data_IF_215882504635
#
_entry.id   IF_215882504635
#
_cell.length_a   1.000
_cell.length_b   1.000
_cell.length_c   1.000
_cell.angle_alpha   90.00
_cell.angle_beta   90.00
_cell.angle_gamma   90.00
#
_symmetry.space_group_name_H-M   'P 1'
#
loop_
_entity.id
_entity.type
_entity.pdbx_description
1 polymer ?
#
# COMPACT_ATOMS: atom_id res chain seq x y z
N UNK A 1 2.40 14.65 18.06
CA UNK A 1 1.71 13.90 18.44
C UNK A 1 1.15 13.16 17.28
N UNK A 2 0.54 12.34 17.23
CA UNK A 2 -0.01 11.82 15.68
C UNK A 2 -1.36 11.93 15.67
N UNK A 3 -1.52 12.92 14.77
CA UNK A 3 -2.91 13.36 14.50
C UNK A 3 -3.57 12.50 13.38
N UNK A 4 -4.69 11.35 14.66
CA UNK A 4 -5.25 10.72 13.37
C UNK A 4 -6.60 11.66 12.71
N UNK A 5 -6.80 11.78 11.05
CA UNK A 5 -7.66 12.06 10.32
C UNK A 5 -9.03 11.30 10.48
N UNK A 6 -9.21 10.00 9.91
CA UNK A 6 -10.12 9.42 10.01
C UNK A 6 -9.62 8.20 10.24
N UNK A 7 -10.27 7.09 10.95
CA UNK A 7 -10.25 5.82 10.74
C UNK A 7 -11.61 4.50 10.57
N UNK A 8 -11.54 4.24 9.25
CA UNK A 8 -12.74 3.51 8.89
C UNK A 8 -12.24 2.02 8.56
N UNK A 9 -13.40 1.10 9.30
CA UNK A 9 -13.07 -0.64 9.78
C UNK A 9 -13.44 -1.35 8.59
N UNK A 10 -12.49 -2.11 7.97
CA UNK A 10 -12.46 -3.00 6.63
C UNK A 10 -13.57 -4.10 7.27
N UNK A 11 -13.46 -4.37 8.65
CA UNK A 11 -13.70 -5.74 9.23
C UNK A 11 -13.21 -6.23 10.06
N UNK A 12 -13.30 -7.27 11.38
CA UNK A 12 -12.45 -8.14 11.91
C UNK A 12 -11.13 -7.32 12.55
N UNK A 13 -11.84 -6.41 13.06
CA UNK A 13 -10.34 -5.12 13.48
C UNK A 13 -9.70 -4.89 12.86
N UNK A 14 -9.46 -4.67 11.27
CA UNK A 14 -9.37 -4.62 10.34
C UNK A 14 -9.55 -2.85 10.20
N UNK A 15 -8.79 -2.34 10.00
CA UNK A 15 -8.81 -0.47 9.92
C UNK A 15 -7.57 0.03 8.49
N UNK A 16 -8.63 1.19 7.49
CA UNK A 16 -7.94 1.94 7.43
C UNK A 16 -8.04 3.18 8.34
N UNK A 17 -6.57 3.86 8.17
CA UNK A 17 -6.26 4.91 9.10
C UNK A 17 -5.12 5.98 8.41
N UNK A 18 -6.19 7.19 8.49
CA UNK A 18 -5.54 7.79 8.00
C UNK A 18 -4.52 9.18 9.27
N UNK A 19 -3.62 8.78 9.36
CA UNK A 19 -2.71 9.74 10.57
C UNK A 19 -1.36 10.84 9.85
N UNK A 20 -1.05 11.60 10.48
CA UNK A 20 -0.43 12.92 10.24
C UNK A 20 1.01 12.69 11.79
N UNK A 21 1.91 12.37 10.87
CA UNK A 21 3.21 12.39 11.79
C UNK A 21 4.49 12.74 11.18
N UNK A 22 5.25 13.74 12.21
CA UNK A 22 5.84 14.65 11.59
C UNK A 22 5.82 15.03 9.92
N UNK A 23 5.23 15.97 10.01
CA UNK A 23 4.43 16.70 9.13
C UNK A 23 4.23 15.87 7.52
N UNK A 24 4.54 14.25 7.41
CA UNK A 24 3.82 13.19 6.95
C UNK A 24 2.40 13.14 6.77
N UNK A 25 1.30 13.01 5.85
CA UNK A 25 0.32 11.94 5.71
C UNK A 25 0.45 10.60 4.96
N UNK A 26 -0.10 9.79 6.46
CA UNK A 26 0.15 8.04 6.07
C UNK A 26 -1.17 7.50 5.85
N UNK A 27 -1.49 6.61 5.25
CA UNK A 27 -2.82 5.40 5.06
C UNK A 27 -2.40 4.29 5.83
N UNK A 28 -2.67 4.11 6.81
CA UNK A 28 -2.33 2.71 7.50
C UNK A 28 -3.54 2.01 7.06
N UNK A 29 -3.43 0.68 6.38
CA UNK A 29 -4.10 -0.23 6.29
C UNK A 29 -3.45 -1.84 7.12
N UNK A 30 -4.16 -1.58 7.98
CA UNK A 30 -3.58 -2.42 9.37
C UNK A 30 -4.51 -3.52 10.30
N UNK A 31 -4.44 -4.48 11.23
CA UNK A 31 -5.04 -5.11 12.18
C UNK A 31 -4.32 -4.51 13.01
N UNK A 32 -5.58 -4.29 14.04
CA UNK A 32 -5.74 -3.85 15.46
C UNK A 32 -6.24 -5.06 16.60
N UNK A 33 -5.81 -5.05 17.69
CA UNK A 33 -5.85 -5.86 18.51
C UNK A 33 -6.50 -5.22 19.73
N UNK A 34 -7.79 -6.26 20.63
CA UNK A 34 -7.83 -5.07 21.80
C UNK A 34 -6.47 -5.55 23.04
N UNK A 35 -6.21 -4.14 23.44
CA UNK A 35 -5.30 -4.66 25.03
C UNK A 35 -6.08 -3.72 25.62
N UNK A 36 -6.11 -4.08 27.22
CA UNK A 36 -6.31 -3.25 28.23
C UNK A 36 -7.37 -2.18 27.57
N UNK A 37 -8.69 -2.97 27.19
CA UNK A 37 -9.71 -2.30 26.48
C UNK A 37 -9.34 -1.26 25.70
N UNK A 38 -8.67 -0.82 24.90
CA UNK A 38 -8.05 -0.03 24.10
C UNK A 38 -7.44 -0.67 22.75
N UNK A 39 -7.98 0.01 21.46
CA UNK A 39 -7.85 -0.81 20.18
C UNK A 39 -6.46 -0.24 19.87
N UNK A 40 -5.06 -1.14 20.00
CA UNK A 40 -3.82 -0.78 19.59
C UNK A 40 -3.42 -1.35 18.50
N UNK A 41 -3.40 -1.33 17.55
CA UNK A 41 -2.26 -0.82 16.06
C UNK A 41 -1.21 -2.44 16.22
N UNK A 42 -1.61 -3.70 15.60
CA UNK A 42 -0.40 -4.50 15.50
C UNK A 42 0.69 -4.26 14.44
N UNK A 43 1.93 -5.48 14.40
CA UNK A 43 2.91 -5.28 13.18
C UNK A 43 2.12 -5.71 11.78
N UNK A 44 0.73 -6.62 12.07
CA UNK A 44 0.29 -6.84 10.65
C UNK A 44 -0.28 -5.50 9.86
N UNK A 45 -0.04 -5.06 8.78
CA UNK A 45 -0.15 -4.02 8.16
C UNK A 45 0.93 -3.13 7.34
N UNK A 46 0.35 -2.30 6.91
CA UNK A 46 1.08 -1.97 5.71
C UNK A 46 0.93 -0.18 6.00
N UNK A 47 1.70 0.33 5.97
CA UNK A 47 1.65 2.23 6.12
C UNK A 47 1.94 2.34 5.03
N UNK A 48 1.25 3.44 4.03
CA UNK A 48 1.50 4.05 2.55
C UNK A 48 1.41 5.38 2.71
N UNK A 49 2.34 5.87 2.40
CA UNK A 49 2.38 7.66 1.59
C UNK A 49 1.69 7.84 0.70
N UNK A 50 1.18 8.84 0.49
CA UNK A 50 -0.02 9.46 -0.14
C UNK A 50 0.06 9.01 -1.86
N UNK A 51 1.46 8.84 -2.08
CA UNK A 51 1.58 8.68 -3.49
C UNK A 51 2.25 6.96 -3.68
N UNK A 52 1.94 6.53 -3.19
CA UNK A 52 1.47 4.68 -3.08
C UNK A 52 0.12 4.41 -2.77
N UNK A 53 -0.71 5.13 -2.15
CA UNK A 53 -1.89 4.82 -1.84
C UNK A 53 -2.50 5.36 -3.15
N UNK A 54 -2.30 6.21 -3.63
CA UNK A 54 -2.86 6.39 -5.17
C UNK A 54 -2.52 5.59 -6.23
N UNK A 55 -1.33 5.38 -6.40
CA UNK A 55 -1.26 3.59 -7.12
C UNK A 55 -1.25 2.43 -6.76
N UNK A 56 -2.02 2.06 -5.68
CA UNK A 56 -3.03 1.13 -5.51
C UNK A 56 -4.22 1.60 -5.61
N UNK A 57 -4.40 2.66 -5.61
CA UNK A 57 -6.53 2.86 -6.49
C UNK A 57 -5.61 2.51 -7.54
N UNK A 58 -5.10 3.17 -8.37
CA UNK A 58 -5.18 3.04 -9.67
C UNK A 58 -5.14 1.63 -10.44
N UNK A 59 -4.35 1.04 -9.62
CA UNK A 59 -4.37 -0.95 -9.89
C UNK A 59 -5.52 -1.43 -9.33
N UNK A 60 -6.26 -0.53 -8.90
CA UNK A 60 -7.92 -1.26 -8.54
C UNK A 60 -8.41 -2.40 -10.02
N UNK A 61 -8.70 -1.90 -11.01
CA UNK A 61 -8.92 -2.25 -11.95
C UNK A 61 -8.37 -3.55 -12.54
N UNK A 62 -6.84 -3.56 -12.42
CA UNK A 62 -6.48 -4.60 -12.92
C UNK A 62 -5.97 -5.80 -11.70
N UNK A 63 -6.12 -5.13 -10.77
CA UNK A 63 -6.90 -6.42 -9.67
C UNK A 63 -8.13 -7.19 -9.24
N UNK A 64 -9.26 -6.09 -9.90
CA UNK A 64 -10.35 -6.88 -9.89
C UNK A 64 -10.32 -7.88 -11.24
N UNK A 65 -9.52 -7.26 -12.43
CA UNK A 65 -9.93 -8.11 -13.94
C UNK A 65 -9.04 -9.50 -12.96
N UNK A 66 -7.77 -9.36 -12.40
CA UNK A 66 -6.95 -10.60 -11.85
C UNK A 66 -7.76 -11.55 -10.68
N UNK A 67 -8.25 -10.88 -10.34
CA UNK A 67 -9.52 -11.60 -8.99
C UNK A 67 -10.14 -12.79 -9.76
N UNK A 68 -10.73 -11.97 -10.89
CA UNK A 68 -11.87 -12.84 -11.26
C UNK A 68 -12.03 -13.59 -12.45
N UNK A 69 -10.31 -13.46 -13.06
CA UNK A 69 -10.02 -14.03 -14.09
C UNK A 69 -9.13 -15.45 -12.80
N UNK A 70 -8.81 -15.07 -12.01
CA UNK A 70 -8.01 -16.26 -11.40
C UNK A 70 -6.66 -16.15 -11.69
N UNK A 71 -5.79 -14.82 -12.24
CA UNK A 71 -4.69 -14.97 -12.82
C UNK A 71 -4.06 -14.38 -11.46
N UNK A 72 -2.36 -14.79 -11.42
CA UNK A 72 -1.81 -14.11 -10.87
C UNK A 72 -1.36 -12.37 -11.60
N UNK A 73 -1.54 -11.42 -10.48
CA UNK A 73 -1.07 -10.61 -10.76
C UNK A 73 -0.41 -9.67 -9.67
N UNK A 74 0.81 -8.83 -9.86
CA UNK A 74 1.34 -8.15 -8.77
C UNK A 74 2.05 -6.67 -9.53
N UNK A 75 1.38 -5.96 -8.53
CA UNK A 75 1.48 -4.08 -9.16
C UNK A 75 3.05 -3.78 -7.88
N UNK A 76 4.17 -3.22 -8.45
CA UNK A 76 5.21 -2.44 -7.30
C UNK A 76 4.35 -1.14 -7.16
N UNK A 77 4.20 -0.79 -5.87
CA UNK A 77 3.60 0.92 -5.70
C UNK A 77 4.55 1.61 -4.86
N UNK A 78 5.97 1.34 -5.37
CA UNK A 78 7.35 1.79 -4.47
C UNK A 78 7.26 1.54 -3.54
N UNK A 79 9.32 1.63 -3.08
CA UNK A 79 9.82 1.37 -2.33
C UNK A 79 9.64 0.18 -1.63
N UNK A 80 9.61 -1.36 -2.66
CA UNK A 80 9.56 -2.21 -2.37
C UNK A 80 8.26 -3.00 -1.69
N UNK A 81 6.94 -2.28 -1.66
CA UNK A 81 5.68 -2.34 -1.07
C UNK A 81 4.99 -2.95 -2.79
N UNK A 82 4.41 -4.00 -2.31
CA UNK A 82 3.66 -4.83 -3.56
C UNK A 82 1.94 -4.96 -3.44
N UNK A 83 1.33 -4.64 -4.24
CA UNK A 83 -0.04 -5.38 -4.42
C UNK A 83 -0.39 -6.62 -4.69
N UNK A 84 -0.33 -7.39 -4.62
CA UNK A 84 -0.60 -8.65 -5.30
C UNK A 84 -2.09 -9.22 -4.91
N UNK A 85 -2.08 -10.48 -6.02
CA UNK A 85 -3.22 -11.59 -5.96
C UNK A 85 -2.70 -12.65 -6.56
N UNK A 86 -2.76 -14.11 -5.88
CA UNK A 86 -2.44 -15.36 -5.97
C UNK A 86 -3.57 -16.21 -6.79
N UNK A 87 -3.23 -17.15 -7.93
CA UNK A 87 -4.17 -17.87 -8.22
C UNK A 87 -4.72 -18.67 -6.85
N UNK A 88 -4.07 -19.22 -6.09
CA UNK A 88 -4.25 -19.84 -4.92
C UNK A 88 -5.31 -19.41 -3.86
N UNK A 89 -5.48 -18.01 -3.50
CA UNK A 89 -6.14 -17.00 -2.83
C UNK A 89 -6.76 -16.12 -3.30
N UNK A 90 -7.92 -15.40 -3.05
CA UNK A 90 -9.06 -15.14 -3.44
C UNK A 90 -8.79 -13.76 -2.55
N UNK A 91 -7.79 -13.39 -1.87
CA UNK A 91 -7.47 -12.23 -1.31
C UNK A 91 -6.42 -11.01 -1.98
N UNK A 92 -6.78 -10.04 -1.83
CA UNK A 92 -6.01 -9.11 -1.66
C UNK A 92 -4.44 -9.23 -0.93
N UNK A 93 -3.11 -9.00 -1.21
CA UNK A 93 -1.99 -8.85 -0.16
C UNK A 93 -1.57 -7.48 -0.52
N UNK A 94 -1.33 -7.03 0.39
CA UNK A 94 -0.20 -6.07 0.20
C UNK A 94 0.73 -5.64 1.42
N UNK A 95 2.04 -5.80 0.91
CA UNK A 95 3.56 -5.96 1.65
C UNK A 95 4.14 -5.57 1.24
N UNK A 96 5.51 -5.34 1.99
CA UNK A 96 6.88 -5.05 1.90
C UNK A 96 7.11 -6.30 2.02
N UNK A 97 8.26 -6.04 0.38
CA UNK A 97 9.45 -6.80 0.26
C UNK A 97 10.55 -6.57 0.96
N UNK A 98 11.70 -7.32 0.56
CA UNK A 98 13.24 -6.96 0.39
C UNK A 98 13.84 -7.50 0.04
N UNK A 99 14.82 -6.98 -0.63
CA UNK A 99 16.26 -7.88 -1.51
C UNK A 99 16.95 -8.18 -0.13
N UNK A 100 17.28 -9.48 0.14
CA UNK A 100 18.85 -10.25 1.11
C UNK A 100 20.15 -9.79 0.80
N UNK A 101 20.41 -9.27 1.31
CA UNK A 101 22.35 -9.22 1.05
C UNK A 101 22.68 -10.34 0.18
N UNK A 102 23.48 -10.26 -0.74
CA UNK A 102 23.25 -11.49 -1.63
C UNK A 102 22.80 -12.71 -2.41
N UNK A 103 21.54 -11.76 -2.68
CA UNK A 103 20.48 -12.41 -3.10
C UNK A 103 20.50 -11.97 -3.99
N UNK A 104 19.35 -12.49 -5.50
CA UNK A 104 19.08 -11.46 -6.44
C UNK A 104 17.32 -11.70 -6.40
N UNK A 105 16.71 -12.06 -5.81
CA UNK A 105 14.96 -12.11 -5.88
C UNK A 105 14.69 -11.31 -4.00
N UNK A 106 13.72 -11.08 -4.93
CA UNK A 106 13.13 -10.11 -4.06
C UNK A 106 12.02 -11.20 -2.95
N UNK A 107 12.05 -10.70 -1.57
CA UNK A 107 11.13 -11.74 -0.94
C UNK A 107 10.58 -10.98 -0.08
N UNK A 108 8.91 -11.51 0.38
CA UNK A 108 7.96 -10.73 1.04
C UNK A 108 8.45 -10.58 2.33
N UNK A 109 8.54 -9.70 2.99
CA UNK A 109 8.70 -8.90 4.25
C UNK A 109 7.28 -9.95 5.17
N UNK A 110 7.09 -9.97 7.13
CA UNK A 110 6.26 -9.56 7.97
C UNK A 110 5.69 -8.54 8.01
N UNK A 111 5.90 -7.15 7.25
CA UNK A 111 5.13 -6.38 7.35
C UNK A 111 4.06 -6.19 5.89
N UNK A 112 2.99 -6.18 6.31
CA UNK A 112 1.83 -6.73 5.01
C UNK A 112 0.53 -6.97 5.95
N UNK A 113 -0.49 -7.11 4.87
CA UNK A 113 -1.60 -7.63 5.18
C UNK A 113 -2.45 -7.81 4.05
N UNK A 114 -3.32 -9.44 4.25
CA UNK A 114 -3.54 -9.99 2.86
C UNK A 114 -5.42 -9.67 3.59
N UNK A 115 -5.65 -9.17 2.95
CA UNK A 115 -7.18 -8.42 2.78
C UNK A 115 -8.41 -9.32 1.71
N UNK A 116 -9.06 -9.88 2.76
CA UNK A 116 -10.53 -11.20 2.45
C UNK A 116 -11.22 -10.53 1.46
N UNK A 117 -12.01 -11.01 0.51
CA UNK A 117 -13.18 -10.33 -0.40
C UNK A 117 -13.49 -9.25 0.10
N UNK A 118 -14.43 -9.54 1.15
CA UNK A 118 -15.20 -8.41 2.02
C UNK A 118 -14.28 -7.46 2.37
N UNK A 119 -13.22 -7.72 3.07
CA UNK A 119 -12.35 -6.17 3.49
C UNK A 119 -11.65 -5.59 2.68
N UNK A 120 -11.64 -6.27 1.19
CA UNK A 120 -11.32 -5.56 -0.46
C UNK A 120 -12.28 -5.08 -0.89
N UNK A 121 -13.91 -5.39 -1.10
CA UNK A 121 -14.20 -4.91 -1.31
C UNK A 121 -14.85 -2.96 -0.22
N UNK A 122 -14.87 -2.98 0.74
CA UNK A 122 -14.58 -2.43 1.51
C UNK A 122 -13.42 -1.36 2.09
N UNK A 123 -12.11 -1.75 1.04
CA UNK A 123 -11.22 -0.52 1.11
C UNK A 123 -11.51 0.01 -0.42
N UNK A 124 -12.23 -0.41 -1.17
CA UNK A 124 -12.04 0.39 -2.28
C UNK A 124 -13.82 1.28 -2.26
N UNK A 125 -14.68 1.04 -1.00
CA UNK A 125 -15.34 1.88 -0.38
C UNK A 125 -14.50 3.07 0.37
N UNK A 126 -13.94 2.65 1.14
CA UNK A 126 -13.19 3.75 1.50
C UNK A 126 -11.80 4.57 0.86
N UNK A 127 -11.56 4.25 -0.59
CA UNK A 127 -10.74 4.67 -1.15
C UNK A 127 -11.98 6.14 -2.12
N UNK A 128 -13.19 5.62 -2.31
CA UNK A 128 -14.04 6.63 -2.34
C UNK A 128 -14.03 7.75 -1.89
N UNK A 129 -13.92 7.50 -0.44
CA UNK A 129 -14.79 9.09 0.66
C UNK A 129 -13.12 9.12 0.94
N UNK A 130 -12.15 8.15 1.21
CA UNK A 130 -10.95 9.16 2.04
C UNK A 130 -10.32 10.47 1.83
N UNK A 131 -10.59 10.66 0.20
CA UNK A 131 -10.32 12.19 -0.27
C UNK A 131 -11.02 13.23 0.63
N UNK A 132 -12.09 12.66 1.25
CA UNK A 132 -12.85 13.97 2.37
C UNK A 132 -12.17 14.18 3.67
N UNK A 133 -11.10 12.86 3.60
CA UNK A 133 -10.74 13.42 4.86
C UNK A 133 -8.95 13.74 4.71
N UNK A 134 -8.57 13.44 3.42
CA UNK A 134 -6.96 13.59 2.76
C UNK A 134 -6.98 14.19 1.71
N UNK A 135 -7.93 15.57 1.80
CA UNK A 135 -7.69 16.32 0.77
C UNK A 135 -6.70 16.67 -0.41
N UNK A 136 -5.02 16.04 0.13
CA UNK A 136 -3.91 16.46 -0.48
C UNK A 136 -3.67 15.54 -1.46
N UNK A 137 -4.85 14.45 -1.08
CA UNK A 137 -4.86 13.43 -2.41
C UNK A 137 -5.05 13.61 -3.70
N UNK A 138 -5.60 15.10 -3.57
CA UNK A 138 -6.01 15.29 -5.12
C UNK A 138 -4.52 16.33 -5.86
N UNK A 139 -4.24 15.96 -5.05
CA UNK A 139 -2.48 17.04 -5.99
C UNK A 139 -2.10 16.02 -5.66
N UNK A 140 -1.20 15.02 -5.25
CA UNK A 140 -0.34 13.92 -5.13
C UNK A 140 -0.50 13.03 -6.75
N UNK A 141 0.82 13.13 -7.13
CA UNK A 141 1.08 12.37 -8.51
C UNK A 141 2.15 11.37 -7.92
N UNK A 142 1.42 10.75 -8.47
CA UNK A 142 1.96 8.85 -8.12
C UNK A 142 3.24 9.02 -9.00
N UNK A 143 4.36 8.45 -8.34
CA UNK A 143 5.93 8.55 -8.76
C UNK A 143 6.43 7.92 -9.83
N UNK A 144 5.63 7.08 -10.26
CA UNK A 144 6.11 6.52 -12.19
C UNK A 144 5.87 8.02 -12.94
N UNK A 145 4.61 8.53 -12.34
CA UNK A 145 3.80 9.49 -13.64
C UNK A 145 4.56 10.96 -13.61
N UNK A 146 5.35 11.41 -12.26
CA UNK A 146 6.15 12.27 -12.00
C UNK A 146 7.50 12.65 -13.22
N UNK A 147 7.46 13.99 -13.42
CA UNK A 147 8.21 14.21 -14.76
C UNK A 147 9.50 13.77 -14.89
N UNK A 148 10.25 13.82 -13.51
CA UNK A 148 11.69 13.33 -13.65
C UNK A 148 11.48 12.18 -13.67
N UNK A 149 10.45 11.44 -13.99
CA UNK A 149 11.01 9.51 -14.10
C UNK A 149 10.35 9.26 -15.28
N UNK A 150 10.23 10.31 -16.35
CA UNK A 150 9.36 9.92 -17.73
C UNK A 150 10.83 9.95 -18.84
N UNK A 151 11.85 9.43 -18.08
CA UNK A 151 12.97 8.87 -18.64
C UNK A 151 13.58 7.64 -18.06
N UNK A 152 14.66 6.74 -18.66
CA UNK A 152 15.21 5.63 -17.54
C UNK A 152 16.22 5.86 -16.71
N UNK A 153 16.90 6.81 -16.83
CA UNK A 153 17.83 7.24 -15.69
C UNK A 153 17.17 7.71 -14.87
N UNK A 154 15.91 8.21 -14.74
CA UNK A 154 15.17 9.27 -13.86
C UNK A 154 14.42 8.16 -13.03
N UNK A 155 14.40 6.87 -14.10
CA UNK A 155 13.16 5.53 -12.72
C UNK A 155 14.47 4.72 -12.38
N UNK A 156 15.63 4.65 -12.81
CA UNK A 156 16.61 3.92 -12.41
C UNK A 156 17.45 4.26 -11.22
N UNK A 157 17.15 5.70 -11.00
CA UNK A 157 18.13 6.80 -10.34
C UNK A 157 16.89 7.28 -8.76
N UNK A 158 15.71 6.55 -8.83
CA UNK A 158 14.44 6.76 -7.62
C UNK A 158 14.27 5.59 -6.82
N UNK A 159 14.75 5.90 -5.34
CA UNK A 159 14.35 4.98 -4.03
C UNK A 159 13.28 4.46 -4.08
N UNK A 160 11.92 4.90 -4.51
CA UNK A 160 10.64 4.44 -4.78
C UNK A 160 10.79 3.36 -5.95
N UNK A 161 10.69 3.93 -7.39
CA UNK A 161 10.62 3.19 -8.66
C UNK A 161 12.07 1.84 -9.07
N UNK A 162 13.09 2.21 -8.32
CA UNK A 162 14.13 1.19 -8.41
C UNK A 162 14.91 0.87 -6.79
N UNK A 163 13.88 0.54 -5.68
CA UNK A 163 14.40 0.70 -4.40
C UNK A 163 15.42 0.09 -4.04
N UNK A 164 16.24 -1.04 -4.82
CA UNK A 164 17.07 -1.89 -4.68
C UNK A 164 18.46 -1.57 -5.09
N UNK A 165 18.53 -0.72 -6.60
CA UNK A 165 19.61 -0.10 -7.28
C UNK A 165 19.46 0.91 -7.63
N UNK A 166 18.79 1.75 -6.92
CA UNK A 166 18.85 3.11 -7.16
C UNK A 166 20.01 4.10 -7.31
N UNK A 167 21.07 3.42 -6.00
CA UNK A 167 22.62 4.11 -6.11
C UNK A 167 23.54 3.89 -7.04
N UNK A 168 23.18 2.85 -7.91
CA UNK A 168 24.14 2.20 -8.78
C UNK A 168 23.89 3.24 -9.88
N UNK A 169 23.09 4.00 -10.20
CA UNK A 169 22.96 4.45 -11.59
C UNK A 169 23.60 6.15 -11.77
#
# INVERSE_FOLDING_TARGET
MDKTRCKIELGNNRFVQATEWNDEIRIDVREWELKDEKLIPTKKGISLPLHRWKLLVDNFEFLDQALTEKRVYQSHLGGNVYASVQIKSVCLDLRQHWLPPNNTEIVPTKKGICLRPAEYVKLKDVASVIGDFVPELCSIVPCPYSSDHQNQLGFFRCSECNPDHFTEW
#
